data_IF_898294416254
#
_entry.id   IF_898294416254
#
_cell.length_a   1.000
_cell.length_b   1.000
_cell.length_c   1.000
_cell.angle_alpha   90.00
_cell.angle_beta   90.00
_cell.angle_gamma   90.00
#
_symmetry.space_group_name_H-M   'P 1'
#
loop_
_entity.id
_entity.type
_entity.pdbx_description
1 polymer ?
#
# COMPACT_ATOMS: atom_id res chain seq x y z
N UNK A 1 -7.20 -6.27 3.98
CA UNK A 1 -8.53 -6.80 4.71
C UNK A 1 -8.97 -6.25 5.42
N UNK A 2 -10.46 -6.83 5.56
CA UNK A 2 -10.71 -6.55 6.76
C UNK A 2 -11.29 -7.47 8.11
N UNK A 3 -10.52 -7.29 9.05
CA UNK A 3 -10.48 -8.20 10.58
C UNK A 3 -11.94 -7.40 11.10
N UNK A 4 -12.87 -8.39 10.96
CA UNK A 4 -14.33 -7.92 11.84
C UNK A 4 -13.84 -7.47 13.58
N UNK A 5 -13.54 -6.47 14.51
CA UNK A 5 -13.40 -6.41 15.48
C UNK A 5 -14.25 -7.33 16.95
N UNK A 6 -15.60 -7.21 16.40
CA UNK A 6 -16.71 -7.79 17.41
C UNK A 6 -17.84 -8.28 16.09
N UNK A 7 -18.75 -9.33 16.69
CA UNK A 7 -19.80 -9.75 15.78
C UNK A 7 -20.62 -8.71 15.48
N UNK A 8 -20.82 -7.69 15.87
CA UNK A 8 -21.94 -6.24 15.67
C UNK A 8 -21.19 -5.64 14.63
N UNK A 9 -20.15 -5.73 14.08
CA UNK A 9 -19.48 -5.14 12.62
C UNK A 9 -19.62 -5.95 11.92
N UNK A 10 -19.71 -5.40 10.61
CA UNK A 10 -19.60 -5.96 9.51
C UNK A 10 -18.88 -7.00 9.36
N UNK A 11 -19.84 -8.21 8.59
CA UNK A 11 -19.47 -9.49 8.74
C UNK A 11 -17.96 -9.53 7.73
N UNK A 12 -16.92 -10.53 8.01
CA UNK A 12 -16.15 -10.49 6.94
C UNK A 12 -16.34 -11.44 5.43
N UNK A 13 -16.63 -10.46 4.76
CA UNK A 13 -17.29 -11.43 3.37
C UNK A 13 -15.89 -12.24 2.51
N UNK A 14 -14.65 -11.72 2.66
CA UNK A 14 -13.55 -12.90 2.00
C UNK A 14 -12.43 -12.36 2.64
N UNK A 15 -12.07 -13.60 3.37
CA UNK A 15 -10.20 -13.63 3.41
C UNK A 15 -9.12 -14.07 2.38
N UNK A 16 -8.95 -12.42 2.01
CA UNK A 16 -7.24 -12.32 0.74
C UNK A 16 -6.64 -13.24 0.56
N UNK A 17 -6.32 -13.54 -0.34
CA UNK A 17 -4.83 -14.42 -0.53
C UNK A 17 -3.63 -13.41 -0.62
N UNK A 18 -2.75 -13.25 -0.66
CA UNK A 18 -1.72 -12.69 -0.64
C UNK A 18 -0.93 -12.52 -1.89
N UNK A 19 -1.55 -13.09 -3.13
CA UNK A 19 -1.42 -12.79 -4.26
C UNK A 19 -2.01 -11.79 -4.76
N UNK A 20 -3.78 -11.69 -4.55
CA UNK A 20 -4.37 -10.79 -4.78
C UNK A 20 -3.56 -9.18 -3.99
N UNK A 21 -2.99 -8.96 -2.90
CA UNK A 21 -2.84 -7.84 -3.08
C UNK A 21 -1.52 -7.55 -3.30
N UNK A 22 -0.28 -8.36 -3.85
CA UNK A 22 0.77 -8.66 -4.77
C UNK A 22 0.02 -7.34 -6.38
N UNK A 23 -1.12 -8.05 -7.01
CA UNK A 23 -1.86 -7.33 -8.07
C UNK A 23 -2.48 -6.25 -7.48
N UNK A 24 -2.77 -5.93 -6.76
CA UNK A 24 -3.39 -4.32 -6.23
C UNK A 24 -2.21 -3.73 -5.85
N UNK A 25 -1.03 -4.25 -5.42
CA UNK A 25 -0.40 -2.99 -5.47
C UNK A 25 1.05 -2.64 -6.75
N UNK A 26 0.62 -4.07 -7.69
CA UNK A 26 1.25 -3.20 -9.21
C UNK A 26 0.29 -2.71 -9.71
N UNK A 27 -0.90 -2.64 -9.51
CA UNK A 27 -2.05 -2.19 -10.25
C UNK A 27 -2.10 -0.81 -9.96
N UNK A 28 -1.97 -0.41 -8.57
CA UNK A 28 -1.89 1.04 -7.82
C UNK A 28 -0.44 1.38 -8.29
N UNK A 29 0.78 0.85 -8.26
CA UNK A 29 1.76 1.52 -9.00
C UNK A 29 1.56 1.68 -10.19
N UNK A 30 0.93 1.46 -11.02
CA UNK A 30 0.48 1.18 -12.49
C UNK A 30 -0.09 2.78 -13.03
N UNK A 31 -1.67 2.93 -11.60
CA UNK A 31 -2.17 3.98 -12.36
C UNK A 31 -1.82 5.39 -11.44
N UNK A 32 0.07 5.57 -11.18
CA UNK A 32 0.81 6.83 -10.85
C UNK A 32 0.66 6.75 -9.34
N UNK A 33 0.44 6.15 -8.46
CA UNK A 33 0.30 5.81 -7.34
C UNK A 33 2.39 6.21 -7.18
N UNK A 34 2.77 6.85 -5.94
CA UNK A 34 4.11 7.29 -5.82
C UNK A 34 4.69 5.51 -4.85
N UNK A 35 4.00 5.42 -4.10
CA UNK A 35 4.16 3.87 -3.33
C UNK A 35 2.88 3.26 -2.90
N UNK A 36 2.87 1.64 -2.92
CA UNK A 36 1.55 1.28 -2.40
C UNK A 36 2.01 0.33 -1.64
N UNK A 37 1.40 0.32 -0.23
CA UNK A 37 1.25 -0.87 0.66
C UNK A 37 0.30 -1.18 0.95
N UNK A 38 0.43 -2.90 -0.15
CA UNK A 38 -0.36 -3.79 0.06
C UNK A 38 -0.29 -5.16 0.90
N UNK A 39 -0.93 -5.78 2.00
CA UNK A 39 -0.72 -7.47 2.32
C UNK A 39 -2.02 -7.11 3.47
N UNK A 40 -1.80 -8.16 3.89
CA UNK A 40 -3.19 -8.83 4.79
C UNK A 40 -3.32 -7.95 6.23
N UNK A 41 -2.03 -7.42 6.78
CA UNK A 41 -1.53 -6.62 7.91
C UNK A 41 -1.46 -5.47 7.85
N UNK A 42 -1.30 -4.82 6.48
CA UNK A 42 -0.93 -3.77 6.46
C UNK A 42 -2.63 -2.72 7.09
N UNK A 43 -1.89 -1.10 7.80
CA UNK A 43 -2.96 -0.12 8.41
C UNK A 43 -2.32 0.72 7.51
N UNK A 44 -2.94 2.10 7.87
CA UNK A 44 -2.83 3.26 7.66
C UNK A 44 -1.90 4.10 7.65
N UNK A 45 -1.31 3.41 8.95
CA UNK A 45 0.31 4.33 9.59
C UNK A 45 1.10 3.05 9.66
N UNK A 46 0.85 1.95 8.63
CA UNK A 46 2.03 1.28 8.51
C UNK A 46 3.42 1.57 7.82
N UNK A 47 4.35 1.53 8.60
CA UNK A 47 5.67 2.09 8.01
C UNK A 47 5.40 3.35 7.07
N UNK A 48 4.32 4.04 7.66
CA UNK A 48 4.24 5.64 7.15
C UNK A 48 5.38 6.31 6.60
N UNK A 49 6.30 6.39 7.82
CA UNK A 49 7.57 6.93 7.86
C UNK A 49 8.50 6.71 6.78
N UNK A 50 8.63 5.34 6.88
CA UNK A 50 9.77 4.83 5.91
C UNK A 50 9.08 5.37 4.39
N UNK A 51 7.94 5.02 4.29
CA UNK A 51 7.57 5.11 3.07
C UNK A 51 7.65 6.83 2.34
N UNK A 52 7.12 7.81 3.41
CA UNK A 52 7.15 9.31 3.23
C UNK A 52 8.95 9.62 2.88
N UNK A 53 10.12 8.70 3.53
CA UNK A 53 11.14 9.52 3.17
C UNK A 53 11.66 8.61 1.70
N UNK A 54 11.17 7.33 1.74
CA UNK A 54 11.31 6.72 0.36
C UNK A 54 10.94 7.21 -1.05
N UNK A 55 9.57 8.23 -1.16
CA UNK A 55 9.01 8.84 -1.81
C UNK A 55 9.82 10.30 -1.77
N UNK A 56 10.34 10.69 -0.53
CA UNK A 56 11.40 12.16 -1.07
C UNK A 56 12.95 11.94 -1.22
N UNK A 57 13.01 10.86 -1.75
CA UNK A 57 14.44 9.89 -2.21
C UNK A 57 13.98 10.02 -3.51
N UNK A 58 13.16 9.33 -3.79
CA UNK A 58 13.04 8.76 -5.03
C UNK A 58 12.76 9.96 -6.26
N UNK A 59 11.96 11.19 -5.41
CA UNK A 59 11.53 12.34 -6.28
C UNK A 59 12.64 13.25 -6.38
N UNK A 60 14.06 13.34 -5.51
CA UNK A 60 14.77 14.11 -5.33
C UNK A 60 16.44 13.52 -6.38
N UNK A 61 15.69 11.80 -7.02
CA UNK A 61 16.36 11.16 -7.93
C UNK A 61 16.31 11.88 -9.19
N UNK A 62 14.89 11.60 -9.71
CA UNK A 62 14.28 12.31 -10.58
C UNK A 62 14.37 13.39 -11.24
N UNK A 63 14.50 14.72 -10.14
CA UNK A 63 14.95 15.69 -10.05
C UNK A 63 16.77 16.13 -11.03
N UNK A 64 17.22 14.99 -10.62
CA UNK A 64 18.78 15.78 -11.02
C UNK A 64 18.68 14.63 -12.52
N UNK A 65 18.41 13.86 -12.72
CA UNK A 65 18.19 13.01 -13.87
C UNK A 65 17.70 13.82 -15.58
N UNK A 66 17.11 15.19 -15.43
CA UNK A 66 16.80 15.79 -16.28
C UNK A 66 17.84 16.81 -17.02
N UNK A 67 18.06 16.44 -18.51
CA UNK A 67 19.31 17.73 -19.08
C UNK A 67 19.08 19.14 -18.68
#
# INVERSE_FOLDING_TARGET
MFLQPTPLHLTVKEYVTPEKFDLWKEYGESIGFRYVASGPLVRSSYRAGELFVKTMVRKAKNTVDMP
#
